data_IF_058004431554
#
_entry.id   IF_058004431554
#
_cell.length_a   1.000
_cell.length_b   1.000
_cell.length_c   1.000
_cell.angle_alpha   90.00
_cell.angle_beta   90.00
_cell.angle_gamma   90.00
#
_symmetry.space_group_name_H-M   'P 1'
#
loop_
_entity.id
_entity.type
_entity.pdbx_description
1 polymer ?
#
# COMPACT_ATOMS: atom_id res chain seq x y z
N UNK A 1 2.89 29.23 12.99
CA UNK A 1 2.09 28.24 12.61
C UNK A 1 2.49 26.80 13.78
N UNK A 2 1.81 26.38 14.56
CA UNK A 2 1.97 25.29 15.36
C UNK A 2 2.63 24.16 15.23
N UNK A 3 3.00 22.86 15.35
CA UNK A 3 3.03 21.44 14.80
C UNK A 3 2.22 21.13 15.67
N UNK A 4 1.52 20.34 15.47
CA UNK A 4 0.91 19.29 16.70
C UNK A 4 1.81 17.85 16.10
N UNK A 5 1.77 17.73 15.39
CA UNK A 5 2.44 16.15 14.61
C UNK A 5 3.25 16.22 13.92
N UNK A 6 4.37 15.29 14.11
CA UNK A 6 5.68 15.55 13.26
C UNK A 6 5.73 13.85 12.85
N UNK A 7 5.67 13.28 11.60
CA UNK A 7 6.58 12.14 11.21
C UNK A 7 7.64 11.93 10.38
N UNK A 8 9.14 11.37 10.69
CA UNK A 8 9.76 11.59 9.34
C UNK A 8 10.01 10.16 9.22
N UNK A 9 9.44 9.80 8.01
CA UNK A 9 9.88 8.83 7.25
C UNK A 9 10.53 8.44 6.29
N UNK A 10 11.50 7.30 6.59
CA UNK A 10 12.43 7.29 5.72
C UNK A 10 11.97 5.73 5.17
N UNK A 11 12.31 5.80 3.67
CA UNK A 11 11.01 4.95 2.49
C UNK A 11 12.27 4.13 2.22
N UNK A 12 12.42 3.02 3.18
CA UNK A 12 13.40 1.86 3.04
C UNK A 12 12.59 0.73 2.28
N UNK A 13 13.53 0.15 1.94
CA UNK A 13 12.77 -1.19 0.92
C UNK A 13 11.91 -1.84 1.77
N UNK A 14 12.24 -2.01 3.19
CA UNK A 14 11.31 -2.54 4.36
C UNK A 14 9.72 -1.93 3.99
N UNK A 15 9.51 -0.85 4.21
CA UNK A 15 8.79 0.25 4.20
C UNK A 15 8.24 0.34 2.94
N UNK A 16 8.95 0.09 1.53
CA UNK A 16 8.22 -0.07 0.15
C UNK A 16 7.23 -1.26 0.05
N UNK A 17 7.99 -2.72 0.41
CA UNK A 17 7.27 -4.10 0.82
C UNK A 17 5.76 -3.96 1.18
N UNK A 18 6.08 -3.12 2.77
CA UNK A 18 4.90 -3.68 3.46
C UNK A 18 3.68 -2.27 3.23
N UNK A 19 4.18 -1.18 2.12
CA UNK A 19 3.30 -0.22 1.75
C UNK A 19 2.89 -1.18 0.25
N UNK A 20 3.11 -1.44 -0.55
CA UNK A 20 3.00 -2.40 -1.65
C UNK A 20 1.98 -3.32 -1.34
N UNK A 21 1.91 -4.05 -0.45
CA UNK A 21 1.09 -4.75 0.41
C UNK A 21 -0.02 -4.54 0.82
N UNK A 22 0.07 -3.78 1.46
CA UNK A 22 -0.70 -2.92 2.01
C UNK A 22 -2.13 -2.15 0.91
N UNK A 23 -1.52 -1.16 -0.01
CA UNK A 23 -1.59 -0.98 -1.10
C UNK A 23 -3.13 -2.21 -2.03
N UNK A 24 -2.26 -3.16 -1.99
CA UNK A 24 -3.10 -4.32 -2.80
C UNK A 24 -4.18 -5.08 -2.33
N UNK A 25 -3.97 -4.86 -0.72
CA UNK A 25 -5.09 -5.43 0.23
C UNK A 25 -6.35 -4.34 -0.02
N UNK A 26 -6.61 -2.68 -0.44
CA UNK A 26 -6.66 -1.24 -0.21
C UNK A 26 -7.96 -1.67 -1.81
N UNK A 27 -6.97 -2.01 -2.40
CA UNK A 27 -7.52 -1.47 -3.82
C UNK A 27 -7.43 -2.95 -4.84
N UNK A 28 -6.94 -4.08 -4.40
CA UNK A 28 -7.17 -5.28 -5.07
C UNK A 28 -7.41 -6.62 -4.24
N UNK A 29 -8.15 -6.49 -3.74
CA UNK A 29 -8.32 -7.61 -2.05
C UNK A 29 -8.56 -9.04 -2.63
N UNK A 30 -9.29 -9.31 -3.18
CA UNK A 30 -9.20 -10.71 -4.02
C UNK A 30 -8.99 -10.87 -5.22
N UNK A 31 -7.93 -10.03 -5.70
CA UNK A 31 -7.62 -10.21 -7.29
C UNK A 31 -6.32 -11.71 -7.34
N UNK A 32 -5.61 -11.24 -6.51
CA UNK A 32 -4.76 -12.79 -6.03
C UNK A 32 -5.44 -13.94 -5.74
N UNK A 33 -6.28 -14.09 -4.93
CA UNK A 33 -7.04 -15.30 -5.22
C UNK A 33 -7.70 -15.31 -6.59
N UNK A 34 -8.19 -14.43 -6.87
CA UNK A 34 -9.23 -15.14 -8.75
C UNK A 34 -8.32 -15.29 -9.26
N UNK A 35 -6.77 -14.87 -9.98
CA UNK A 35 -6.33 -14.99 -10.69
C UNK A 35 -5.75 -16.54 -10.29
N UNK A 36 -5.24 -17.33 -8.94
CA UNK A 36 -5.10 -18.40 -8.76
C UNK A 36 -5.85 -19.48 -8.46
N UNK A 37 -7.29 -19.34 -8.98
CA UNK A 37 -8.33 -20.14 -9.01
C UNK A 37 -8.52 -20.26 -10.69
N UNK A 38 -8.34 -19.05 -11.06
CA UNK A 38 -8.33 -19.27 -12.42
C UNK A 38 -7.24 -20.08 -13.26
N UNK A 39 -6.04 -19.93 -12.82
CA UNK A 39 -4.93 -21.00 -13.03
C UNK A 39 -5.02 -22.16 -12.88
N UNK A 40 -5.77 -22.17 -11.51
CA UNK A 40 -6.05 -23.76 -11.40
C UNK A 40 -7.08 -24.22 -12.20
N UNK A 41 -8.13 -23.66 -12.58
CA UNK A 41 -9.26 -24.07 -13.45
C UNK A 41 -8.82 -24.37 -14.90
N UNK A 42 -7.45 -23.63 -15.30
CA UNK A 42 -7.34 -23.77 -16.96
C UNK A 42 -6.13 -25.53 -16.58
N UNK A 43 -5.69 -25.58 -15.35
CA UNK A 43 -4.60 -26.75 -15.29
C UNK A 43 -5.96 -28.45 -15.67
N UNK A 44 -6.82 -27.84 -14.41
CA UNK A 44 -7.98 -28.46 -14.32
C UNK A 44 -8.30 -29.14 -16.02
N UNK A 45 -8.89 -27.81 -16.56
CA UNK A 45 -9.46 -28.15 -17.98
C UNK A 45 -8.45 -28.74 -18.81
N UNK A 46 -6.91 -28.38 -18.99
CA UNK A 46 -6.04 -28.88 -19.57
C UNK A 46 -5.72 -30.99 -19.21
N UNK A 47 -5.80 -30.93 -18.32
CA UNK A 47 -5.82 -32.66 -17.45
C UNK A 47 -6.61 -33.28 -18.41
N UNK A 48 -8.36 -32.66 -18.71
CA UNK A 48 -9.47 -33.42 -19.20
C UNK A 48 -9.08 -33.03 -20.56
N UNK A 49 -8.03 -32.58 -21.28
CA UNK A 49 -8.64 -32.87 -23.27
C UNK A 49 -7.28 -34.24 -23.08
N UNK A 50 -6.93 -34.16 -25.07
CA UNK A 50 -6.75 -35.52 -25.53
C UNK A 50 -5.41 -35.10 -25.18
N UNK A 51 -4.76 -35.56 -24.91
CA UNK A 51 -3.37 -36.12 -24.84
C UNK A 51 -2.77 -35.86 -25.77
N UNK A 52 -1.78 -34.96 -25.73
CA UNK A 52 -0.97 -34.17 -26.88
C UNK A 52 -1.13 -33.42 -27.68
N UNK A 53 -2.59 -32.78 -27.62
CA UNK A 53 -3.01 -31.48 -28.29
C UNK A 53 -2.58 -30.51 -28.05
N UNK A 54 -2.21 -29.99 -28.57
CA UNK A 54 -1.75 -28.29 -28.67
C UNK A 54 -3.01 -27.36 -27.91
N UNK A 55 -4.35 -27.77 -27.67
CA UNK A 55 -5.22 -26.94 -26.21
C UNK A 55 -4.34 -27.66 -25.21
N UNK A 56 -4.45 -28.72 -25.09
CA UNK A 56 -3.96 -29.00 -24.01
C UNK A 56 -2.55 -28.26 -23.25
N UNK A 57 -1.72 -28.35 -23.72
CA UNK A 57 -0.53 -27.92 -23.87
C UNK A 57 -1.05 -26.03 -23.47
N UNK A 58 -1.75 -25.22 -24.41
CA UNK A 58 -1.72 -24.12 -24.01
C UNK A 58 -2.45 -23.92 -22.54
N UNK A 59 -3.73 -24.50 -22.43
CA UNK A 59 -4.07 -24.57 -21.04
C UNK A 59 -3.05 -24.91 -19.86
N UNK A 60 -2.36 -25.85 -20.09
CA UNK A 60 -1.35 -26.31 -18.71
C UNK A 60 -0.20 -25.26 -18.36
N UNK A 61 0.17 -24.36 -19.98
CA UNK A 61 1.20 -23.34 -19.54
C UNK A 61 0.54 -22.33 -19.18
N UNK A 62 -0.43 -21.50 -19.70
CA UNK A 62 -1.48 -20.42 -19.10
C UNK A 62 -2.30 -20.63 -17.67
N UNK A 63 -2.41 -21.85 -17.35
CA UNK A 63 -3.15 -22.01 -16.31
C UNK A 63 -1.33 -22.02 -14.83
N UNK A 64 -0.04 -22.32 -15.68
CA UNK A 64 0.84 -22.18 -14.95
C UNK A 64 1.28 -20.97 -14.94
N UNK A 65 1.03 -20.09 -16.03
CA UNK A 65 1.89 -18.77 -16.10
C UNK A 65 0.77 -17.91 -14.86
N UNK A 66 -0.40 -17.84 -14.65
CA UNK A 66 -1.47 -17.44 -13.85
C UNK A 66 -1.50 -17.53 -12.11
N UNK A 67 -1.13 -19.10 -11.94
CA UNK A 67 -0.43 -19.71 -10.66
C UNK A 67 0.80 -18.56 -10.00
N UNK A 68 1.93 -19.05 -11.38
CA UNK A 68 3.27 -17.89 -10.74
C UNK A 68 3.12 -16.60 -10.70
N UNK A 69 2.15 -15.75 -11.67
CA UNK A 69 1.68 -14.75 -11.63
C UNK A 69 1.25 -14.16 -10.09
N UNK A 70 0.41 -14.82 -9.66
CA UNK A 70 -0.72 -14.52 -8.83
C UNK A 70 0.46 -14.60 -7.19
N UNK A 71 0.73 -15.09 -7.43
CA UNK A 71 2.31 -14.90 -5.90
C UNK A 71 3.29 -14.01 -6.27
N UNK A 72 3.43 -13.99 -7.60
CA UNK A 72 4.88 -13.12 -8.10
C UNK A 72 4.55 -11.57 -8.06
N UNK A 73 2.87 -11.04 -8.16
CA UNK A 73 2.41 -9.28 -8.41
C UNK A 73 3.07 -8.69 -7.48
N UNK A 74 3.22 -9.15 -6.13
CA UNK A 74 3.82 -8.05 -4.94
C UNK A 74 5.33 -7.71 -5.22
N UNK A 75 6.09 -8.45 -5.65
CA UNK A 75 7.10 -8.34 -5.93
C UNK A 75 7.37 -7.46 -7.32
N UNK A 76 6.91 -7.94 -8.85
CA UNK A 76 6.38 -6.78 -9.50
C UNK A 76 5.88 -5.46 -9.08
N UNK A 77 4.85 -5.34 -7.86
CA UNK A 77 4.33 -4.22 -7.76
C UNK A 77 5.67 -3.55 -7.23
N UNK A 78 6.48 -4.04 -6.21
CA UNK A 78 7.77 -3.32 -5.49
C UNK A 78 8.44 -2.93 -6.30
N UNK A 79 8.95 -3.59 -7.54
CA UNK A 79 10.10 -3.32 -8.59
C UNK A 79 9.56 -2.09 -9.15
N UNK A 80 8.26 -2.06 -9.39
CA UNK A 80 7.48 -0.93 -10.61
C UNK A 80 7.64 0.47 -9.94
N UNK A 81 6.78 0.43 -8.41
CA UNK A 81 7.15 1.48 -7.67
C UNK A 81 8.45 1.98 -7.36
N UNK A 82 9.15 0.91 -6.91
CA UNK A 82 11.30 1.49 -6.62
C UNK A 82 11.24 2.01 -8.27
N UNK A 83 10.96 1.43 -9.42
CA UNK A 83 11.16 1.95 -10.40
C UNK A 83 10.62 3.23 -10.89
N UNK A 84 9.70 3.85 -10.62
CA UNK A 84 9.30 4.58 -10.79
C UNK A 84 8.81 6.05 -10.08
N UNK A 85 9.33 6.00 -8.70
CA UNK A 85 9.22 6.77 -7.37
C UNK A 85 10.53 7.23 -6.68
N UNK A 86 11.00 8.40 -7.21
CA UNK A 86 12.36 9.03 -6.64
C UNK A 86 12.50 9.01 -5.21
N UNK A 87 11.80 8.97 -4.63
CA UNK A 87 11.26 8.82 -3.35
C UNK A 87 12.42 7.21 -2.48
N UNK A 88 11.93 6.50 -3.64
CA UNK A 88 12.15 5.29 -3.02
C UNK A 88 13.57 4.40 -3.93
N UNK A 89 13.83 5.21 -4.46
CA UNK A 89 14.97 4.99 -5.53
C UNK A 89 16.57 5.41 -4.92
N UNK A 90 15.97 6.83 -4.12
CA UNK A 90 17.30 7.48 -3.32
C UNK A 90 16.78 7.24 -2.08
N UNK A 91 16.63 6.56 -1.11
CA UNK A 91 15.88 6.16 0.35
C UNK A 91 15.98 7.40 0.91
N UNK A 92 14.95 8.81 0.39
CA UNK A 92 14.71 9.69 1.06
C UNK A 92 14.24 9.81 2.05
N UNK A 93 14.24 10.38 3.30
CA UNK A 93 13.28 10.89 4.14
C UNK A 93 12.20 12.07 3.69
N UNK A 94 11.04 11.31 3.71
CA UNK A 94 9.73 12.34 3.95
C UNK A 94 9.61 12.68 5.23
N UNK A 95 9.22 14.36 5.63
CA UNK A 95 9.18 15.00 7.01
C UNK A 95 7.66 15.59 6.56
N UNK A 96 6.38 15.00 7.20
CA UNK A 96 5.25 14.88 7.43
C UNK A 96 5.11 15.58 8.60
N UNK A 97 4.49 17.05 8.62
CA UNK A 97 4.26 17.83 9.30
C UNK A 97 2.77 18.20 9.50
N UNK A 98 1.99 17.86 10.88
CA UNK A 98 0.81 17.98 10.88
C UNK A 98 0.35 19.95 11.40
N UNK A 99 0.06 20.65 10.53
CA UNK A 99 -0.51 21.78 11.00
C UNK A 99 -1.84 22.25 12.12
N UNK A 100 -2.14 23.17 12.38
CA UNK A 100 -3.60 23.46 12.30
C UNK A 100 -4.38 23.87 11.25
N UNK A 101 -3.95 24.14 10.55
CA UNK A 101 -4.72 24.06 8.92
C UNK A 101 -4.50 23.34 8.07
N UNK A 102 -3.03 22.84 7.84
CA UNK A 102 -2.67 22.14 6.89
C UNK A 102 -1.75 20.76 7.38
N UNK A 103 -1.56 20.12 5.89
CA UNK A 103 -0.48 19.53 6.31
C UNK A 103 0.32 19.62 5.36
N UNK A 104 1.33 19.43 5.80
CA UNK A 104 3.06 20.18 5.03
C UNK A 104 3.54 18.72 4.98
N UNK A 105 4.54 18.68 3.70
CA UNK A 105 5.20 17.13 3.18
C UNK A 105 6.15 17.78 2.81
N UNK A 106 7.61 17.82 3.34
CA UNK A 106 8.92 17.72 2.90
C UNK A 106 9.71 16.72 2.51
N UNK A 107 10.03 16.33 0.83
CA UNK A 107 11.24 15.27 0.93
C UNK A 107 12.47 15.74 1.11
N UNK A 108 13.33 15.19 1.24
CA UNK A 108 14.69 15.56 1.76
C UNK A 108 15.81 15.92 0.79
N UNK A 109 14.97 15.27 -0.43
CA UNK A 109 15.94 15.92 -1.61
C UNK A 109 15.39 17.19 -2.32
N UNK A 110 14.30 17.53 -1.75
CA UNK A 110 13.56 18.75 -1.78
C UNK A 110 14.05 20.21 -1.19
N UNK A 111 14.26 21.37 -2.22
CA UNK A 111 14.41 22.28 -1.51
C UNK A 111 13.13 23.10 -0.64
N UNK A 112 12.03 22.83 -1.18
CA UNK A 112 10.75 23.46 -0.92
C UNK A 112 9.97 22.12 -1.00
N UNK A 113 9.21 22.04 0.14
CA UNK A 113 8.17 21.46 0.54
C UNK A 113 6.82 21.99 -0.22
N UNK A 114 5.64 20.60 0.08
CA UNK A 114 3.85 21.26 -0.57
C UNK A 114 3.47 21.33 0.96
N UNK A 115 2.14 21.87 0.80
CA UNK A 115 0.85 22.12 1.72
C UNK A 115 -0.12 21.40 0.77
N UNK A 116 -0.78 20.64 2.02
CA UNK A 116 -2.26 19.72 1.59
C UNK A 116 -3.28 20.72 2.98
N UNK A 117 -4.59 20.87 2.26
CA UNK A 117 -5.80 21.43 3.18
C UNK A 117 -6.10 19.92 3.56
N UNK A 118 -6.47 19.50 4.72
CA UNK A 118 -7.27 18.44 5.90
C UNK A 118 -8.81 17.82 5.00
N UNK A 119 -8.50 18.59 4.16
CA UNK A 119 -9.98 18.64 3.23
C UNK A 119 -9.61 18.14 2.15
N UNK A 120 -8.55 17.75 1.46
CA UNK A 120 -8.12 17.05 0.53
C UNK A 120 -8.12 15.32 0.48
N UNK A 121 -8.03 15.05 1.84
CA UNK A 121 -7.79 14.37 2.61
C UNK A 121 -9.06 12.83 2.08
N UNK A 122 -8.26 12.20 0.79
CA UNK A 122 -9.53 11.03 0.57
C UNK A 122 -9.78 10.16 1.56
N UNK A 123 -9.18 9.50 1.81
CA UNK A 123 -8.98 8.62 2.67
C UNK A 123 -8.31 8.29 3.68
N UNK A 124 -8.54 7.75 5.30
CA UNK A 124 -7.50 7.15 6.50
C UNK A 124 -7.67 6.12 6.53
N UNK A 125 -6.48 5.22 6.69
CA UNK A 125 -6.09 3.59 6.65
C UNK A 125 -4.97 3.57 7.99
N UNK A 126 -5.36 2.64 8.46
CA UNK A 126 -4.69 1.73 9.19
C UNK A 126 -4.25 0.51 9.65
N UNK A 127 -3.25 0.13 9.68
CA UNK A 127 -3.00 -1.41 10.50
C UNK A 127 -2.06 -1.33 11.79
N UNK A 128 -1.31 -2.58 11.85
CA UNK A 128 -0.63 -2.77 12.81
C UNK A 128 0.87 -2.02 13.42
N UNK A 129 1.37 -1.33 12.07
CA UNK A 129 2.43 -0.55 11.91
C UNK A 129 2.49 0.56 11.52
N UNK A 130 1.44 0.86 10.75
CA UNK A 130 1.20 2.15 10.17
C UNK A 130 0.16 2.93 9.96
N UNK A 131 -0.05 4.24 9.74
CA UNK A 131 -0.94 4.62 9.20
C UNK A 131 -0.69 5.43 7.71
N UNK A 132 -1.92 5.88 6.92
CA UNK A 132 -1.99 6.11 5.54
C UNK A 132 -3.20 6.67 5.57
N UNK A 133 -2.51 8.16 5.18
CA UNK A 133 -3.18 9.40 4.84
C UNK A 133 -3.03 9.39 3.10
N UNK A 134 -4.38 8.70 2.52
CA UNK A 134 -4.98 9.47 0.47
C UNK A 134 -5.13 10.77 0.91
N UNK A 135 -4.36 11.23 0.17
CA UNK A 135 -4.78 12.43 -0.73
C UNK A 135 -5.53 12.85 -2.07
N UNK A 136 -6.69 13.15 -2.52
CA UNK A 136 -7.00 14.00 -3.57
C UNK A 136 -6.12 13.97 -4.66
N UNK A 137 -6.61 13.20 -5.63
CA UNK A 137 -5.33 13.17 -7.14
C UNK A 137 -4.08 13.13 -6.42
N UNK A 138 -3.36 12.35 -5.37
CA UNK A 138 -2.28 12.15 -5.10
C UNK A 138 -2.26 10.71 -4.55
N UNK A 139 -0.92 10.55 -4.51
CA UNK A 139 -0.36 9.37 -3.45
C UNK A 139 -1.14 8.89 -1.98
N UNK A 140 -1.09 7.60 -1.84
CA UNK A 140 -1.09 7.18 -0.59
C UNK A 140 0.21 7.36 0.63
N UNK A 141 0.50 8.27 1.61
CA UNK A 141 1.27 8.44 2.14
C UNK A 141 1.15 7.56 3.46
N UNK A 142 2.25 6.84 3.47
CA UNK A 142 2.54 5.84 4.48
C UNK A 142 3.40 6.47 5.72
N UNK A 143 2.49 6.38 7.02
CA UNK A 143 3.19 7.43 8.62
C UNK A 143 3.26 5.70 9.45
N UNK A 144 4.79 5.49 9.35
CA UNK A 144 5.12 4.76 10.13
C UNK A 144 4.70 5.17 12.29
N UNK A 145 4.39 4.22 12.74
CA UNK A 145 3.96 4.39 14.18
C UNK A 145 5.19 4.81 14.30
N UNK A 146 6.24 3.91 14.54
CA UNK A 146 7.57 4.51 15.33
C UNK A 146 7.83 5.66 14.89
N UNK A 147 7.74 6.54 13.72
CA UNK A 147 8.56 7.60 13.21
C UNK A 147 7.92 8.84 13.67
N UNK A 148 7.02 8.80 14.50
CA UNK A 148 6.63 10.24 15.45
C UNK A 148 7.64 10.72 16.12
N UNK A 149 7.94 12.26 15.60
CA UNK A 149 8.75 13.00 16.26
C UNK A 149 8.99 13.56 17.65
N UNK A 150 7.23 14.54 16.98
CA UNK A 150 6.77 15.34 17.65
C UNK A 150 4.99 14.78 18.02
N UNK A 151 4.19 15.02 19.05
CA UNK A 151 3.26 14.57 19.44
C UNK A 151 3.14 13.48 19.99
N UNK A 152 1.99 13.38 20.78
CA UNK A 152 1.39 11.60 21.05
C UNK A 152 0.75 10.46 20.14
N UNK A 153 1.81 9.70 19.79
CA UNK A 153 1.20 8.84 18.69
C UNK A 153 -0.38 8.22 18.96
N UNK A 154 -0.73 7.78 20.00
CA UNK A 154 -2.02 7.43 20.72
C UNK A 154 -3.05 8.34 20.51
N UNK A 155 -2.76 9.69 20.30
CA UNK A 155 -3.56 11.05 19.92
C UNK A 155 -4.10 11.20 18.99
N UNK A 156 -3.02 10.71 17.56
CA UNK A 156 -3.12 11.05 16.59
C UNK A 156 -4.24 10.53 15.95
N UNK A 157 -4.51 9.44 16.25
CA UNK A 157 -6.19 8.80 15.16
C UNK A 157 -7.15 9.92 15.61
N UNK A 158 -7.70 10.26 17.33
CA UNK A 158 -8.54 11.30 17.34
C UNK A 158 -8.52 12.83 16.60
N UNK A 159 -7.20 13.28 16.61
CA UNK A 159 -6.32 14.21 15.87
C UNK A 159 -6.87 14.17 14.29
N UNK A 160 -6.25 13.19 13.53
CA UNK A 160 -6.24 13.35 12.02
C UNK A 160 -8.17 13.36 11.51
N UNK A 161 -9.04 12.15 12.18
CA UNK A 161 -10.43 12.02 12.03
C UNK A 161 -11.23 13.35 12.45
N UNK A 162 -10.64 13.96 13.41
CA UNK A 162 -11.20 15.39 13.87
C UNK A 162 -11.14 16.29 12.75
N UNK A 163 -9.63 16.34 12.25
CA UNK A 163 -9.25 17.39 11.44
C UNK A 163 -9.98 16.75 9.96
N UNK A 164 -9.72 15.90 9.79
CA UNK A 164 -10.38 15.75 8.09
C UNK A 164 -11.99 15.05 7.81
N UNK A 165 -12.61 14.83 9.07
CA UNK A 165 -13.51 14.47 9.10
C UNK A 165 -14.24 13.06 8.83
N UNK A 166 -12.91 12.19 8.31
CA UNK A 166 -12.76 10.88 7.79
C UNK A 166 -12.77 9.80 8.95
N UNK A 167 -13.62 8.55 7.73
CA UNK A 167 -13.36 7.10 9.45
C UNK A 167 -12.26 6.86 9.05
N UNK A 168 -11.51 6.41 10.65
CA UNK A 168 -10.38 5.36 10.02
C UNK A 168 -10.68 4.42 9.71
N UNK A 169 -9.85 3.43 8.86
CA UNK A 169 -10.22 2.24 8.38
C UNK A 169 -8.72 1.89 8.40
N UNK A 170 -9.67 0.20 9.35
CA UNK A 170 -8.47 -0.75 10.10
C UNK A 170 -8.33 -1.96 9.03
N UNK A 171 -7.47 -1.83 8.19
CA UNK A 171 -6.60 -3.20 7.54
C UNK A 171 -5.71 -3.88 7.89
N UNK A 172 -6.13 -5.08 8.50
CA UNK A 172 -5.10 -6.13 8.95
C UNK A 172 -3.71 -6.81 8.22
N UNK A 173 -2.41 -6.04 8.74
CA UNK A 173 -1.32 -7.06 7.78
C UNK A 173 -1.52 -8.28 7.67
N UNK A 174 -2.52 -9.25 8.10
CA UNK A 174 -2.49 -10.67 8.38
C UNK A 174 -4.24 -10.44 7.98
N UNK A 175 -4.87 -11.45 7.48
CA UNK A 175 -6.29 -11.65 7.66
C UNK A 175 -5.99 -12.87 8.82
N UNK A 176 -6.66 -12.68 10.00
CA UNK A 176 -6.67 -13.64 11.05
C UNK A 176 -7.87 -14.53 10.33
N UNK A 177 -7.12 -15.86 10.51
CA UNK A 177 -8.17 -16.81 10.02
C UNK A 177 -9.28 -16.87 10.78
N UNK A 178 -10.44 -16.44 10.46
CA UNK A 178 -11.91 -16.23 10.88
C UNK A 178 -12.13 -18.05 11.36
N UNK A 179 -11.21 -19.28 11.17
CA UNK A 179 -11.74 -20.50 11.96
C UNK A 179 -10.67 -20.66 12.79
N UNK A 180 -10.87 -20.01 13.50
CA UNK A 180 -10.36 -20.74 15.08
C UNK A 180 -11.29 -20.80 16.19
#
# INVERSE_FOLDING_TARGET
MTVKYRVKTKHTKELLKEFVKFSFRVNHPKTTFRLFVIGVGFLIIGTGMERGSLAMWMCLVIGILLCIFSFARHHIGVMQLKGNDEIYQNDWEVDTSFLDGEIRIKNSGETKGFSKSYKEVAALYMDENNYYIGIEGDNLYPLPRKCFVEGKQEEFENFIKKKTGQKMMYVPFRMKNKFA
#
